data_IF_279650690886
#
_entry.id   IF_279650690886
#
_cell.length_a   1.000
_cell.length_b   1.000
_cell.length_c   1.000
_cell.angle_alpha   90.00
_cell.angle_beta   90.00
_cell.angle_gamma   90.00
#
_symmetry.space_group_name_H-M   'P 1'
#
loop_
_entity.id
_entity.type
_entity.pdbx_description
1 polymer ?
#
# COMPACT_ATOMS: atom_id res chain seq x y z
N UNK A 1 7.58 15.80 19.99
CA UNK A 1 7.91 16.79 18.65
C UNK A 1 8.02 18.37 18.47
N UNK A 2 8.74 19.09 18.39
CA UNK A 2 8.11 20.67 18.65
C UNK A 2 7.46 21.04 16.96
N UNK A 3 6.81 22.00 16.90
CA UNK A 3 6.33 22.19 15.35
C UNK A 3 7.26 22.43 14.52
N UNK A 4 8.55 23.49 14.87
CA UNK A 4 10.01 23.45 14.06
C UNK A 4 10.62 22.22 13.74
N UNK A 5 10.50 21.54 14.72
CA UNK A 5 11.39 20.28 14.74
C UNK A 5 10.60 19.48 13.26
N UNK A 6 9.13 19.47 13.74
CA UNK A 6 8.67 18.58 12.77
C UNK A 6 8.57 19.15 10.91
N UNK A 7 8.70 21.11 11.13
CA UNK A 7 8.77 21.67 9.68
C UNK A 7 9.49 21.52 8.94
N UNK A 8 11.48 20.97 9.78
CA UNK A 8 12.55 20.39 9.66
C UNK A 8 12.17 19.35 8.58
N UNK A 9 11.82 18.49 9.88
CA UNK A 9 11.72 17.10 9.41
C UNK A 9 10.64 16.69 7.69
N UNK A 10 9.93 17.69 7.74
CA UNK A 10 9.05 17.49 6.63
C UNK A 10 9.83 17.76 5.31
N UNK A 11 10.67 19.31 5.43
CA UNK A 11 11.63 19.89 4.35
C UNK A 11 12.33 18.84 3.90
N UNK A 12 12.82 17.74 4.62
CA UNK A 12 13.56 16.78 3.80
C UNK A 12 13.00 15.74 2.91
N UNK A 13 11.76 15.55 2.92
CA UNK A 13 11.14 14.51 2.78
C UNK A 13 10.73 15.26 0.78
N UNK A 14 10.81 13.77 0.02
CA UNK A 14 10.88 14.55 -1.53
C UNK A 14 9.37 14.63 -1.49
N UNK A 15 8.67 13.66 -0.66
CA UNK A 15 6.99 13.51 -1.44
C UNK A 15 6.68 15.24 -1.10
N UNK A 16 7.35 15.79 -0.07
CA UNK A 16 6.79 17.27 0.73
C UNK A 16 6.91 18.45 -0.14
N UNK A 17 8.10 18.06 -1.19
CA UNK A 17 8.48 19.03 -2.27
C UNK A 17 7.50 19.96 -3.34
N UNK A 18 8.14 21.26 -3.27
CA UNK A 18 7.36 21.79 -4.55
C UNK A 18 7.85 21.39 -5.87
N UNK A 19 6.77 20.91 -6.69
CA UNK A 19 7.28 20.55 -7.86
C UNK A 19 7.54 21.46 -8.83
N UNK A 20 8.53 21.60 -9.42
CA UNK A 20 8.86 22.89 -10.23
C UNK A 20 7.89 22.84 -11.69
N UNK A 21 7.96 21.72 -12.06
CA UNK A 21 7.32 21.38 -13.52
C UNK A 21 5.57 22.07 -13.08
N UNK A 22 4.83 22.33 -11.77
CA UNK A 22 3.46 22.33 -11.74
C UNK A 22 3.07 23.87 -10.87
N UNK A 23 4.34 24.95 -11.31
CA UNK A 23 4.23 25.95 -10.36
C UNK A 23 3.07 26.90 -10.64
N UNK A 24 2.64 26.93 -11.64
CA UNK A 24 2.02 27.57 -12.65
C UNK A 24 0.44 27.01 -12.94
N UNK A 25 0.06 25.78 -12.18
CA UNK A 25 -0.38 24.96 -12.31
C UNK A 25 -2.49 25.98 -12.00
N UNK A 26 -2.12 26.77 -11.17
CA UNK A 26 -3.50 27.30 -11.04
C UNK A 26 -3.59 28.50 -12.17
N UNK A 27 -2.77 29.27 -13.06
CA UNK A 27 -3.34 29.74 -14.18
C UNK A 27 -3.03 28.94 -15.74
N UNK A 28 -3.78 27.70 -15.22
CA UNK A 28 -3.78 27.08 -16.70
C UNK A 28 -5.14 26.81 -16.89
N UNK A 29 -5.45 26.64 -18.20
CA UNK A 29 -6.27 26.01 -18.91
C UNK A 29 -6.66 24.17 -18.02
N UNK A 30 -7.94 23.87 -17.93
CA UNK A 30 -8.37 22.80 -17.62
C UNK A 30 -7.79 21.61 -18.61
N UNK A 31 -7.68 21.90 -20.20
CA UNK A 31 -6.97 21.34 -20.98
C UNK A 31 -5.15 21.10 -20.46
N UNK A 32 -4.80 22.12 -19.83
CA UNK A 32 -3.70 22.18 -20.03
C UNK A 32 -3.21 21.68 -18.59
N UNK A 33 -4.18 21.39 -17.71
CA UNK A 33 -4.00 20.62 -15.84
C UNK A 33 -3.99 19.57 -16.20
N UNK A 34 -4.62 19.26 -16.82
CA UNK A 34 -4.85 17.17 -17.31
C UNK A 34 -3.95 17.11 -17.89
N UNK A 35 -3.42 17.44 -18.71
CA UNK A 35 -1.71 17.17 -19.06
C UNK A 35 -0.98 17.53 -18.50
N UNK A 36 -0.94 18.45 -17.93
CA UNK A 36 0.79 18.17 -16.63
C UNK A 36 -0.05 17.54 -15.59
N UNK A 37 -0.85 17.02 -15.20
CA UNK A 37 -1.24 15.73 -14.48
C UNK A 37 -0.79 14.82 -14.87
N UNK A 38 -1.21 14.35 -16.38
CA UNK A 38 -0.83 13.30 -16.98
C UNK A 38 0.57 13.16 -17.31
N UNK A 39 1.28 14.05 -17.52
CA UNK A 39 2.66 13.95 -17.34
C UNK A 39 3.80 13.32 -16.42
N UNK A 40 3.27 14.11 -15.43
CA UNK A 40 3.41 13.83 -14.02
C UNK A 40 3.19 12.23 -14.00
N UNK A 41 2.09 11.91 -14.49
CA UNK A 41 1.79 10.35 -13.50
C UNK A 41 2.64 9.42 -14.21
N UNK A 42 2.99 9.71 -15.52
CA UNK A 42 3.96 8.64 -16.40
C UNK A 42 4.95 8.41 -15.71
N UNK A 43 5.42 9.27 -14.59
CA UNK A 43 7.01 8.67 -14.09
C UNK A 43 6.61 7.80 -13.14
N UNK A 44 5.75 7.44 -12.77
CA UNK A 44 5.00 6.82 -11.83
C UNK A 44 5.65 5.00 -11.61
N UNK A 45 5.27 4.21 -13.14
CA UNK A 45 5.74 2.88 -13.27
C UNK A 45 7.16 2.93 -13.41
N UNK A 46 7.74 4.38 -13.76
CA UNK A 46 9.12 3.93 -14.10
C UNK A 46 9.97 3.77 -12.28
N UNK A 47 9.34 4.52 -11.54
CA UNK A 47 9.43 4.63 -10.00
C UNK A 47 9.16 3.38 -9.43
N UNK A 48 8.21 2.47 -9.72
CA UNK A 48 8.01 1.31 -9.44
C UNK A 48 8.75 0.18 -9.98
N UNK A 49 9.35 0.04 -11.21
CA UNK A 49 10.40 -0.63 -12.09
C UNK A 49 11.91 -0.26 -11.23
N UNK A 50 12.15 0.62 -10.17
CA UNK A 50 13.00 0.78 -9.68
C UNK A 50 13.41 -0.36 -8.62
N UNK A 51 11.99 -0.71 -7.65
CA UNK A 51 11.84 -1.34 -6.63
C UNK A 51 11.49 -2.60 -7.14
N UNK A 52 11.04 -3.32 -7.98
CA UNK A 52 10.63 -4.31 -8.69
C UNK A 52 11.80 -5.54 -7.53
N UNK A 53 13.24 -5.65 -7.38
CA UNK A 53 13.81 -6.24 -6.57
C UNK A 53 13.19 -7.01 -5.57
N UNK A 54 12.93 -5.81 -4.53
CA UNK A 54 12.34 -5.68 -3.38
C UNK A 54 10.94 -6.19 -3.58
N UNK A 55 9.83 -5.77 -4.26
CA UNK A 55 8.71 -6.79 -4.42
C UNK A 55 8.95 -7.58 -4.94
N UNK A 56 9.62 -8.39 -5.76
CA UNK A 56 9.75 -9.79 -5.90
C UNK A 56 10.54 -10.86 -4.36
N UNK A 57 11.34 -9.85 -3.83
CA UNK A 57 11.42 -10.54 -2.37
C UNK A 57 10.41 -10.43 -1.20
N UNK A 58 9.33 -9.24 -1.56
CA UNK A 58 8.17 -9.24 -0.67
C UNK A 58 6.97 -10.71 -1.12
N UNK A 59 7.34 -10.60 -2.38
CA UNK A 59 6.24 -11.60 -3.02
C UNK A 59 6.61 -13.06 -2.72
N UNK A 60 7.86 -13.52 -2.51
CA UNK A 60 8.71 -14.97 -2.23
C UNK A 60 8.36 -14.88 -0.84
N UNK A 61 8.06 -13.74 0.47
CA UNK A 61 7.99 -13.81 1.73
C UNK A 61 6.40 -14.30 1.93
N UNK A 62 5.54 -13.54 1.27
CA UNK A 62 4.40 -13.80 1.64
C UNK A 62 3.42 -15.28 1.13
N UNK A 63 4.54 -15.54 -0.41
CA UNK A 63 3.87 -16.79 -0.77
C UNK A 63 4.18 -18.09 0.12
N UNK A 64 5.63 -17.86 0.74
CA UNK A 64 5.90 -18.42 2.27
C UNK A 64 4.78 -18.29 2.72
N UNK A 65 4.73 -17.46 3.33
CA UNK A 65 3.67 -17.58 4.44
C UNK A 65 2.06 -18.07 4.78
N UNK A 66 1.61 -17.67 3.16
CA UNK A 66 0.42 -18.27 2.83
C UNK A 66 0.32 -20.07 2.93
N UNK A 67 1.65 -20.38 2.25
CA UNK A 67 1.71 -22.08 1.96
C UNK A 67 1.92 -22.74 3.55
N UNK A 68 2.04 -21.72 4.33
CA UNK A 68 2.03 -22.30 5.91
C UNK A 68 1.05 -21.64 6.49
N UNK A 69 -0.28 -21.23 6.15
CA UNK A 69 -1.71 -20.86 7.17
C UNK A 69 -1.35 -19.51 7.81
N UNK A 70 -0.12 -18.98 7.05
CA UNK A 70 -0.21 -17.19 7.26
C UNK A 70 -1.21 -16.29 6.87
N UNK A 71 -1.18 -15.38 7.04
CA UNK A 71 -2.08 -14.44 6.01
C UNK A 71 -1.17 -12.86 5.75
N UNK A 72 -1.57 -12.25 4.71
CA UNK A 72 -1.12 -10.75 3.94
C UNK A 72 -2.00 -9.58 5.34
N UNK A 73 -1.54 -8.92 6.36
CA UNK A 73 -1.92 -8.14 6.35
C UNK A 73 -1.22 -6.74 5.90
N UNK A 74 -2.25 -6.04 5.16
CA UNK A 74 -1.92 -3.98 4.90
C UNK A 74 -2.36 -3.79 6.36
N UNK A 75 -1.95 -2.34 6.40
CA UNK A 75 -1.76 -1.56 7.33
C UNK A 75 -1.62 -0.07 7.09
N UNK A 76 -2.31 0.60 7.07
CA UNK A 76 -2.25 2.12 6.66
C UNK A 76 -2.83 3.30 6.99
N UNK A 77 -2.97 4.41 7.05
CA UNK A 77 -3.71 5.47 7.35
C UNK A 77 -4.11 6.45 5.99
N UNK A 78 -5.16 7.04 6.01
CA UNK A 78 -5.40 7.71 4.90
C UNK A 78 -5.77 7.15 3.52
N UNK A 79 -5.18 7.31 2.59
CA UNK A 79 -5.10 6.92 1.34
C UNK A 79 -4.45 5.38 1.41
N UNK A 80 -3.24 6.06 2.10
CA UNK A 80 -2.41 4.74 2.03
C UNK A 80 -3.54 2.97 2.65
N UNK A 81 -4.30 3.44 3.53
CA UNK A 81 -5.21 2.43 4.19
C UNK A 81 -6.07 2.23 3.50
N UNK A 82 -6.83 2.98 2.35
CA UNK A 82 -7.99 2.40 1.98
C UNK A 82 -7.38 1.71 0.48
N UNK A 83 -6.14 2.01 0.29
CA UNK A 83 -6.08 1.20 -0.70
C UNK A 83 -5.39 -0.12 -0.31
N UNK A 84 -4.99 -0.55 0.80
CA UNK A 84 -4.79 -2.08 1.36
C UNK A 84 -6.06 -2.57 1.68
N UNK A 85 -6.88 -1.56 1.72
CA UNK A 85 -8.33 -2.18 1.97
C UNK A 85 -9.18 -2.46 0.47
N UNK A 86 -8.84 -1.65 -0.38
CA UNK A 86 -9.29 -2.05 -1.79
C UNK A 86 -8.53 -3.51 -2.23
N UNK A 87 -7.22 -3.61 -2.09
CA UNK A 87 -6.40 -4.93 -2.29
C UNK A 87 -7.14 -6.10 -1.96
N UNK A 88 -7.32 -6.35 -0.47
CA UNK A 88 -7.66 -7.05 0.18
C UNK A 88 -9.04 -7.34 -0.43
N UNK A 89 -9.74 -6.65 -0.40
CA UNK A 89 -11.32 -7.09 -0.85
C UNK A 89 -11.40 -7.63 -2.07
N UNK A 90 -10.40 -7.29 -2.99
CA UNK A 90 -10.68 -7.60 -4.77
C UNK A 90 -9.98 -9.35 -4.88
N UNK A 91 -9.25 -9.73 -3.72
CA UNK A 91 -8.58 -11.06 -3.73
C UNK A 91 -9.55 -12.21 -3.37
N UNK A 92 -10.64 -12.24 -2.75
CA UNK A 92 -11.67 -13.03 -2.70
C UNK A 92 -12.37 -13.51 -3.70
N UNK A 93 -12.79 -12.40 -4.32
CA UNK A 93 -13.67 -12.24 -5.85
C UNK A 93 -12.73 -12.75 -7.18
N UNK A 94 -11.34 -12.57 -6.84
CA UNK A 94 -10.74 -12.93 -8.16
C UNK A 94 -9.89 -14.19 -7.88
N UNK A 95 -9.51 -14.90 -6.98
CA UNK A 95 -8.70 -15.43 -6.60
C UNK A 95 -9.25 -16.94 -5.64
N UNK A 96 -10.52 -16.85 -5.33
CA UNK A 96 -11.75 -17.71 -4.61
C UNK A 96 -10.86 -18.26 -3.19
N UNK A 97 -10.20 -17.27 -2.68
CA UNK A 97 -9.45 -17.53 -1.17
C UNK A 97 -10.25 -16.55 -0.24
N UNK A 98 -10.41 -17.15 1.09
CA UNK A 98 -10.91 -16.12 2.25
C UNK A 98 -10.61 -15.01 2.44
N UNK A 99 -12.00 -14.43 2.78
CA UNK A 99 -11.35 -12.69 3.43
C UNK A 99 -10.55 -12.24 4.13
N UNK A 100 -10.31 -13.54 5.48
CA UNK A 100 -9.55 -13.58 6.19
C UNK A 100 -7.63 -13.88 5.72
N UNK A 101 -7.74 -14.06 4.36
CA UNK A 101 -6.23 -14.03 4.02
C UNK A 101 -5.40 -13.37 3.47
N UNK A 102 -5.94 -12.29 3.21
CA UNK A 102 -5.47 -11.31 3.08
C UNK A 102 -6.89 -10.01 3.32
N UNK A 103 -5.76 -9.20 4.23
CA UNK A 103 -6.82 -8.48 5.92
C UNK A 103 -6.13 -6.78 5.13
N UNK A 104 -6.90 -5.51 5.06
CA UNK A 104 -6.59 -4.49 5.52
C UNK A 104 -7.41 -3.68 6.44
N UNK A 105 -6.20 -3.01 7.22
CA UNK A 105 -6.54 -2.20 8.21
C UNK A 105 -6.20 -1.06 8.06
N UNK A 106 -6.93 0.24 8.12
CA UNK A 106 -6.80 1.63 8.05
C UNK A 106 -6.98 2.11 9.88
N UNK A 107 -6.09 3.12 10.27
CA UNK A 107 -6.22 4.12 11.11
C UNK A 107 -7.72 4.46 11.44
N UNK A 108 -8.61 4.55 12.31
CA UNK A 108 -9.53 5.13 12.29
C UNK A 108 -10.94 4.15 12.36
N UNK A 109 -10.37 2.55 11.35
CA UNK A 109 -11.05 1.76 11.83
C UNK A 109 -12.12 1.76 10.31
N UNK A 110 -13.43 1.24 10.09
CA UNK A 110 -14.30 1.26 9.03
C UNK A 110 -14.47 2.62 8.48
N UNK A 111 -15.16 3.20 9.72
CA UNK A 111 -15.58 4.77 9.65
C UNK A 111 -14.47 6.02 8.57
N UNK A 112 -13.40 5.61 8.92
CA UNK A 112 -12.01 6.10 7.96
C UNK A 112 -12.02 5.67 6.60
N UNK A 113 -12.55 4.44 5.71
CA UNK A 113 -12.98 4.48 4.53
C UNK A 113 -13.90 5.52 3.96
N UNK A 114 -14.58 6.59 4.55
CA UNK A 114 -15.60 7.19 3.92
C UNK A 114 -15.20 8.64 4.31
N UNK A 115 -14.90 8.80 5.94
CA UNK A 115 -14.60 10.06 6.33
C UNK A 115 -13.39 10.04 6.98
N UNK A 116 -12.58 10.98 6.65
CA UNK A 116 -11.27 11.58 7.65
C UNK A 116 -11.44 10.98 9.10
N UNK A 117 -10.94 10.24 9.86
CA UNK A 117 -10.62 10.43 10.96
C UNK A 117 -9.44 11.00 11.42
N UNK A 118 -9.58 11.99 12.16
CA UNK A 118 -8.16 13.19 12.53
C UNK A 118 -7.71 12.42 13.52
N UNK A 119 -6.60 12.64 14.20
CA UNK A 119 -5.31 12.18 14.92
C UNK A 119 -5.44 10.65 14.81
N UNK A 120 -6.05 9.35 14.61
CA UNK A 120 -5.70 8.66 14.35
C UNK A 120 -5.11 8.00 14.21
N UNK A 121 -3.49 8.64 12.72
CA UNK A 121 -2.45 8.31 12.07
C UNK A 121 -1.59 8.83 12.88
N UNK A 122 -1.63 9.64 14.20
CA UNK A 122 -0.61 9.73 15.16
C UNK A 122 -0.63 8.89 16.31
N UNK A 123 -0.97 8.31 16.31
CA UNK A 123 -1.42 7.26 17.89
C UNK A 123 -0.24 5.65 17.10
N UNK A 124 0.32 5.54 17.81
CA UNK A 124 1.42 4.66 17.67
C UNK A 124 0.77 3.22 18.10
N UNK A 125 0.20 3.42 19.41
CA UNK A 125 -0.15 2.24 20.21
C UNK A 125 -1.38 1.80 19.16
N UNK A 126 -2.10 2.45 18.89
CA UNK A 126 -3.29 1.81 18.24
C UNK A 126 -2.93 0.55 16.76
N UNK A 127 -1.87 1.05 16.24
CA UNK A 127 -1.41 0.23 15.33
C UNK A 127 -0.96 -0.97 15.92
N UNK A 128 -0.61 -1.25 17.09
CA UNK A 128 -0.03 -2.58 17.29
C UNK A 128 -1.81 -3.21 18.42
N UNK A 129 -2.36 -2.36 18.45
CA UNK A 129 -3.72 -2.59 18.89
C UNK A 129 -4.62 -3.41 18.02
N UNK A 130 -4.51 -2.57 16.47
CA UNK A 130 -5.53 -3.46 15.52
C UNK A 130 -4.78 -4.27 15.32
N UNK A 131 -3.54 -4.94 15.19
CA UNK A 131 -2.63 -6.11 15.13
C UNK A 131 -3.30 -7.47 16.10
N UNK A 132 -3.36 -6.66 17.14
CA UNK A 132 -3.99 -8.00 18.25
C UNK A 132 -5.25 -8.32 18.47
N UNK A 133 -6.48 -7.18 18.07
CA UNK A 133 -7.76 -7.46 17.73
C UNK A 133 -8.07 -8.70 16.43
N UNK A 134 -6.88 -8.68 15.98
CA UNK A 134 -7.12 -9.55 14.78
C UNK A 134 -6.09 -11.03 14.78
N UNK A 135 -5.84 -10.89 16.19
CA UNK A 135 -4.82 -12.29 16.37
C UNK A 135 -3.50 -11.85 15.47
N UNK A 136 -3.08 -10.94 15.49
CA UNK A 136 -2.02 -11.40 14.58
C UNK A 136 -0.70 -12.09 15.19
N UNK A 137 -0.20 -12.97 14.44
CA UNK A 137 0.91 -13.63 14.89
C UNK A 137 2.54 -13.64 13.95
N UNK A 138 3.39 -14.21 14.48
CA UNK A 138 4.97 -14.47 13.90
C UNK A 138 4.72 -15.03 12.41
N UNK A 139 3.09 -15.94 11.96
CA UNK A 139 2.84 -16.25 11.23
C UNK A 139 3.26 -15.29 9.50
N UNK A 140 1.97 -14.65 10.03
CA UNK A 140 1.97 -13.84 9.09
C UNK A 140 2.51 -12.22 8.76
N UNK A 141 2.57 -11.77 7.17
CA UNK A 141 3.58 -10.52 7.00
C UNK A 141 2.25 -9.64 7.20
N UNK A 142 2.89 -8.68 7.91
CA UNK A 142 2.71 -7.12 7.74
C UNK A 142 2.99 -6.39 6.84
N UNK A 143 2.35 -5.42 5.73
CA UNK A 143 2.63 -4.40 5.10
C UNK A 143 2.64 -3.15 5.99
N UNK A 144 3.09 -2.12 6.08
CA UNK A 144 3.12 -0.85 6.61
C UNK A 144 3.00 0.21 5.35
N UNK A 145 1.72 0.61 5.17
CA UNK A 145 1.89 1.87 4.20
C UNK A 145 1.52 3.19 4.62
N UNK A 146 2.57 3.77 3.86
CA UNK A 146 2.64 5.53 4.47
C UNK A 146 3.18 5.83 3.48
N UNK A 147 2.90 6.95 2.70
CA UNK A 147 3.44 7.59 1.46
C UNK A 147 5.06 8.41 2.06
N UNK A 148 5.15 8.86 3.29
CA UNK A 148 5.87 10.01 3.68
C UNK A 148 6.74 8.76 4.58
N UNK A 149 6.29 7.46 4.98
CA UNK A 149 7.31 6.79 5.83
C UNK A 149 7.01 7.22 7.22
N UNK A 150 6.09 7.94 7.68
CA UNK A 150 6.57 8.65 8.99
C UNK A 150 5.11 8.73 9.77
N UNK A 151 4.15 7.83 9.85
CA UNK A 151 3.08 8.13 10.27
C UNK A 151 3.14 6.69 11.53
N UNK A 152 2.56 7.28 12.41
CA UNK A 152 3.18 6.74 13.75
C UNK A 152 2.59 5.27 13.76
N UNK A 153 1.00 5.38 13.53
CA UNK A 153 0.62 4.32 13.70
C UNK A 153 1.03 2.91 12.81
N UNK A 154 1.50 3.79 11.43
CA UNK A 154 2.39 2.57 10.66
C UNK A 154 3.68 2.36 11.70
N UNK A 155 4.00 2.86 12.33
CA UNK A 155 5.98 2.62 12.83
C UNK A 155 5.26 1.60 14.21
N UNK A 156 4.32 2.14 15.16
CA UNK A 156 4.08 1.15 16.24
C UNK A 156 3.58 -0.11 15.95
N UNK A 157 3.17 -0.80 14.72
CA UNK A 157 2.55 -1.75 13.88
C UNK A 157 3.37 -2.37 13.33
N UNK A 158 4.51 -1.99 13.21
CA UNK A 158 5.84 -2.39 12.31
C UNK A 158 6.73 -3.11 13.00
N UNK A 159 6.79 -2.15 14.60
CA UNK A 159 7.40 -2.51 15.68
C UNK A 159 6.96 -3.70 16.56
N UNK A 160 5.67 -3.73 16.61
CA UNK A 160 4.99 -4.54 17.03
C UNK A 160 4.97 -6.28 16.19
N UNK A 161 5.04 -6.29 15.08
CA UNK A 161 5.07 -6.75 14.18
C UNK A 161 6.61 -8.13 14.33
N UNK A 162 7.63 -6.58 14.35
CA UNK A 162 8.76 -6.99 14.40
C UNK A 162 9.33 -7.71 15.94
N UNK A 163 8.66 -7.37 16.94
CA UNK A 163 8.80 -8.03 18.10
C UNK A 163 7.92 -9.51 18.68
N UNK A 164 7.36 -9.55 17.91
CA UNK A 164 6.78 -11.07 17.45
C UNK A 164 7.39 -11.94 16.51
N UNK A 165 8.51 -11.07 15.63
CA UNK A 165 9.60 -12.29 14.71
C UNK A 165 8.43 -12.31 13.33
N UNK A 166 7.59 -11.77 13.02
CA UNK A 166 7.07 -11.66 12.04
C UNK A 166 7.79 -10.78 10.81
N UNK A 167 6.87 -11.42 9.51
CA UNK A 167 7.63 -10.92 8.21
C UNK A 167 7.45 -9.25 8.31
N UNK A 168 8.34 -8.14 7.99
CA UNK A 168 7.41 -6.72 7.81
C UNK A 168 8.37 -6.05 6.71
N UNK A 169 7.47 -5.70 5.93
CA UNK A 169 7.28 -4.56 4.91
C UNK A 169 6.94 -3.50 5.27
N UNK A 170 7.91 -2.19 4.57
CA UNK A 170 7.41 -1.17 4.42
C UNK A 170 7.06 -0.76 3.04
N UNK A 171 6.49 0.30 2.55
CA UNK A 171 5.86 0.71 1.39
C UNK A 171 5.74 2.17 1.63
N UNK A 172 6.92 3.29 1.52
CA UNK A 172 6.81 4.58 1.51
C UNK A 172 6.88 5.15 -0.09
N UNK A 173 7.14 6.72 -0.63
CA UNK A 173 7.16 7.30 -1.43
C UNK A 173 8.39 8.19 -0.96
N UNK A 174 9.15 7.42 -0.24
CA UNK A 174 10.44 8.24 0.03
C UNK A 174 11.35 7.49 1.34
N UNK A 175 12.86 7.63 0.37
CA UNK A 175 13.73 6.47 0.99
C UNK A 175 14.36 7.15 2.47
N UNK A 176 15.01 6.01 2.89
CA UNK A 176 15.40 5.89 4.08
C UNK A 176 14.53 6.96 5.11
N UNK A 177 13.27 6.29 5.00
CA UNK A 177 12.06 6.67 5.97
C UNK A 177 11.92 5.80 7.09
N UNK A 178 11.42 6.50 8.38
CA UNK A 178 11.61 5.62 9.41
C UNK A 178 11.17 3.98 9.41
N UNK A 179 9.98 4.36 8.46
CA UNK A 179 8.71 2.58 8.68
C UNK A 179 10.56 2.23 7.44
N UNK A 180 10.81 2.46 6.56
CA UNK A 180 11.89 1.59 6.06
C UNK A 180 13.08 1.10 6.73
N UNK A 181 13.71 1.86 7.58
CA UNK A 181 14.54 1.41 8.35
C UNK A 181 14.52 0.08 9.61
N UNK A 182 12.73 0.58 9.76
CA UNK A 182 12.02 -0.91 10.81
C UNK A 182 12.40 -2.08 9.79
N UNK A 183 11.45 -2.01 9.21
CA UNK A 183 11.13 -3.36 8.15
C UNK A 183 11.91 -4.12 7.79
N UNK A 184 11.67 -5.07 7.38
CA UNK A 184 12.93 -6.40 6.96
C UNK A 184 13.23 -5.79 5.91
N UNK A 185 11.92 -5.50 4.78
CA UNK A 185 12.23 -5.16 3.58
C UNK A 185 11.33 -3.64 3.12
N UNK A 186 12.02 -3.00 2.25
CA UNK A 186 11.89 -1.27 2.03
C UNK A 186 11.21 -1.75 0.83
N UNK A 187 9.87 -0.86 0.40
CA UNK A 187 9.81 -0.48 -0.90
C UNK A 187 9.76 0.66 -1.19
N UNK A 188 10.39 1.43 -1.73
CA UNK A 188 10.34 2.99 -1.73
C UNK A 188 10.35 3.51 -2.89
N UNK A 189 9.28 3.23 -4.05
CA UNK A 189 9.36 4.19 -5.29
C UNK A 189 9.20 5.61 -5.33
N UNK A 190 10.25 6.13 -5.37
CA UNK A 190 10.78 7.52 -5.20
C UNK A 190 9.80 8.11 -6.73
N UNK A 191 8.35 8.59 -6.51
CA UNK A 191 7.48 9.58 -7.59
C UNK A 191 8.03 11.06 -7.33
N UNK A 192 8.68 11.82 -6.81
CA UNK A 192 9.46 12.78 -6.44
C UNK A 192 7.72 13.95 -5.88
N UNK A 193 8.51 15.16 -5.98
CA UNK A 193 6.89 16.03 -4.82
C UNK A 193 5.76 15.73 -6.27
N UNK A 194 4.51 15.78 -5.34
CA UNK A 194 3.28 15.95 -6.03
C UNK A 194 3.19 17.13 -7.11
N UNK A 195 2.27 16.79 -7.95
CA UNK A 195 1.92 17.89 -8.92
C UNK A 195 1.11 19.33 -7.82
N UNK A 196 -0.26 18.31 -6.69
CA UNK A 196 -0.36 19.61 -5.66
C UNK A 196 0.56 19.00 -4.94
N UNK A 197 1.28 20.20 -4.19
CA UNK A 197 2.23 19.90 -3.27
C UNK A 197 1.51 19.39 -1.67
N UNK A 198 2.06 18.15 -1.52
CA UNK A 198 1.82 17.47 -0.37
C UNK A 198 0.42 16.92 -0.30
N UNK A 199 -0.73 16.26 -1.98
CA UNK A 199 -1.48 15.97 -2.21
C UNK A 199 -1.21 14.21 -2.70
N UNK A 200 -0.09 13.24 -1.35
CA UNK A 200 0.30 12.04 -1.68
C UNK A 200 -0.38 11.22 -2.08
N UNK A 201 -2.42 11.37 -2.22
CA UNK A 201 -3.37 10.71 -2.97
C UNK A 201 -2.78 10.27 -4.34
N UNK A 202 -2.31 11.35 -5.16
CA UNK A 202 -1.87 11.18 -6.36
C UNK A 202 -0.95 10.41 -6.71
N UNK A 203 0.21 10.87 -7.15
CA UNK A 203 1.33 9.79 -7.96
C UNK A 203 1.64 8.77 -6.82
N UNK A 204 2.06 9.07 -5.04
CA UNK A 204 2.35 8.37 -3.96
C UNK A 204 0.94 7.17 -4.01
N UNK A 205 0.10 7.40 -4.06
CA UNK A 205 -1.55 6.86 -3.91
C UNK A 205 -1.24 5.84 -5.25
N UNK A 206 -1.41 6.59 -6.70
CA UNK A 206 -1.10 5.58 -7.70
C UNK A 206 -0.22 4.69 -7.61
N UNK A 207 1.42 4.57 -7.32
CA UNK A 207 2.73 3.85 -6.95
C UNK A 207 2.17 3.15 -5.58
N UNK A 208 1.78 3.10 -4.56
CA UNK A 208 1.41 2.48 -3.97
C UNK A 208 0.20 1.29 -4.09
N UNK A 209 -0.74 1.70 -5.20
CA UNK A 209 -1.78 0.61 -5.51
C UNK A 209 -1.05 -0.54 -6.39
N UNK A 210 0.02 0.18 -7.62
CA UNK A 210 0.58 -0.43 -8.56
C UNK A 210 1.10 -1.53 -7.77
N UNK A 211 2.07 -1.31 -6.56
CA UNK A 211 3.29 -2.22 -5.34
C UNK A 211 1.65 -3.06 -4.91
N UNK A 212 1.23 -2.94 -4.12
CA UNK A 212 0.24 -3.72 -3.83
C UNK A 212 -0.58 -4.73 -4.29
N UNK A 213 -0.93 -4.72 -5.60
CA UNK A 213 -1.89 -5.35 -6.82
C UNK A 213 -0.32 -6.63 -6.80
N UNK A 214 1.13 -6.15 -7.26
CA UNK A 214 1.72 -7.09 -7.94
C UNK A 214 2.21 -8.14 -6.47
N UNK A 215 1.97 -7.59 -5.39
CA UNK A 215 2.08 -8.15 -4.01
C UNK A 215 1.01 -9.50 -3.98
N UNK A 216 -0.27 -9.02 -4.26
CA UNK A 216 -0.95 -10.17 -3.82
C UNK A 216 -1.50 -10.83 -5.38
N UNK A 217 -1.17 -10.17 -6.41
CA UNK A 217 -1.70 -10.94 -7.44
C UNK A 217 -0.20 -11.82 -7.94
N UNK A 218 1.04 -11.21 -7.77
CA UNK A 218 2.37 -12.52 -8.00
C UNK A 218 2.77 -13.61 -7.08
N UNK A 219 1.70 -13.25 -5.59
CA UNK A 219 1.31 -14.44 -4.34
C UNK A 219 0.24 -15.20 -4.90
N UNK A 220 -0.45 -14.71 -5.68
CA UNK A 220 -1.68 -15.68 -5.76
C UNK A 220 -0.73 -16.73 -6.84
N UNK A 221 -0.50 -15.65 -7.99
CA UNK A 221 0.26 -16.67 -8.93
C UNK A 221 1.15 -17.84 -8.66
N UNK A 222 1.73 -17.68 -7.72
CA UNK A 222 2.78 -18.15 -7.30
C UNK A 222 2.49 -19.41 -6.46
N UNK A 223 0.87 -19.49 -5.69
CA UNK A 223 0.19 -20.64 -4.80
C UNK A 223 -0.49 -21.19 -6.22
N UNK A 224 -0.21 -21.10 -7.47
CA UNK A 224 -1.18 -21.77 -8.37
C UNK A 224 -2.43 -21.61 -8.33
N UNK A 225 -2.90 -20.13 -8.42
CA UNK A 225 -4.41 -19.37 -8.33
C UNK A 225 -4.79 -18.84 -9.75
N UNK A 226 -3.83 -19.01 -10.99
CA UNK A 226 -3.88 -18.77 -12.26
C UNK A 226 -3.44 -20.34 -12.92
N UNK A 227 -4.01 -20.30 -14.12
CA UNK A 227 -3.50 -21.28 -15.27
C UNK A 227 -3.11 -20.31 -16.58
N UNK A 228 -1.92 -20.42 -16.56
CA UNK A 228 -1.33 -19.48 -17.39
C UNK A 228 -1.75 -17.46 -16.78
N UNK A 229 -2.05 -17.00 -17.95
CA UNK A 229 -2.94 -15.79 -17.69
C UNK A 229 -4.55 -15.71 -17.39
N UNK A 230 -5.02 -16.96 -16.76
CA UNK A 230 -6.08 -17.44 -17.03
C UNK A 230 -6.58 -17.41 -15.13
N UNK A 231 -7.73 -16.97 -14.58
CA UNK A 231 -8.60 -16.89 -13.40
C UNK A 231 -9.27 -18.16 -13.28
N UNK A 232 -8.78 -19.19 -12.68
CA UNK A 232 -9.41 -20.15 -12.39
C UNK A 232 -9.96 -20.20 -11.27
N UNK A 233 -9.57 -20.08 -10.12
CA UNK A 233 -10.69 -19.51 -9.41
C UNK A 233 -11.41 -18.77 -8.85
N UNK A 234 -12.36 -17.92 -9.79
CA UNK A 234 -12.84 -17.09 -9.81
C UNK A 234 -14.23 -17.27 -9.20
N UNK A 235 -14.85 -16.97 -8.06
CA UNK A 235 -15.95 -16.72 -7.60
C UNK A 235 -16.82 -16.12 -8.43
N UNK A 236 -17.94 -17.57 -9.30
CA UNK A 236 -19.11 -16.83 -9.96
C UNK A 236 -20.07 -16.79 -9.22
N UNK A 237 -20.10 -15.72 -8.58
CA UNK A 237 -21.27 -14.68 -7.59
C UNK A 237 -21.88 -14.01 -8.54
N UNK A 238 -22.05 -13.87 -9.92
CA UNK A 238 -22.72 -12.84 -11.04
C UNK A 238 -22.74 -13.21 -12.04
N UNK A 239 -23.38 -12.86 -13.06
CA UNK A 239 -24.05 -13.28 -14.53
C UNK A 239 -22.55 -13.14 -15.26
N UNK A 240 -21.97 -11.70 -15.08
CA UNK A 240 -20.57 -11.59 -15.55
C UNK A 240 -19.76 -12.92 -15.28
N UNK A 241 -18.98 -13.03 -14.12
CA UNK A 241 -18.43 -13.81 -13.61
C UNK A 241 -18.84 -15.61 -14.14
N UNK A 242 -20.36 -15.87 -14.39
CA UNK A 242 -20.49 -17.34 -14.75
C UNK A 242 -20.26 -17.36 -16.58
N UNK A 243 -20.28 -15.84 -16.88
CA UNK A 243 -19.97 -15.84 -18.52
C UNK A 243 -18.74 -16.32 -18.68
N UNK A 244 -17.45 -15.36 -17.68
CA UNK A 244 -15.97 -15.63 -17.98
C UNK A 244 -16.08 -16.83 -17.76
N UNK A 245 -16.34 -17.65 -16.35
CA UNK A 245 -15.88 -19.05 -16.61
C UNK A 245 -16.05 -19.96 -17.67
N UNK A 246 -17.54 -19.87 -18.45
CA UNK A 246 -17.56 -20.49 -19.42
C UNK A 246 -16.57 -20.50 -20.37
N UNK A 247 -15.91 -19.09 -20.74
CA UNK A 247 -14.71 -18.38 -21.83
C UNK A 247 -13.78 -18.94 -21.14
N UNK A 248 -13.34 -18.96 -20.13
CA UNK A 248 -11.80 -20.30 -19.91
C UNK A 248 -11.90 -21.16 -20.17
N UNK A 249 -13.26 -22.14 -20.19
CA UNK A 249 -13.06 -23.40 -20.61
C UNK A 249 -13.58 -23.53 -22.12
#
# INVERSE_FOLDING_TARGET
MTNDALIAALSHLVSEGRNPDTMDIDLLSSQEIVERLNQQDKQVPLAVEAVLPQIAQAVDKITAAFKQGGRLIYLGAGTSGRLGVLDASECPPTFGVSDQMVIGLIAGGKEAMFTAQEGAEDNATLGAHDLQQIDFSSKDVLVGIAASGRTPYVIGALEYANDLGATTIALSCNPDSPIAEIAQIAISPVVGPEALTGSTRLKSGTAQKLVLNMLTTASMIRLGKSYQNLMVDVRATNRKLIARAVRIV
#
